data_IF_675900339297
#
_entry.id   IF_675900339297
#
_cell.length_a   1.000
_cell.length_b   1.000
_cell.length_c   1.000
_cell.angle_alpha   90.00
_cell.angle_beta   90.00
_cell.angle_gamma   90.00
#
_symmetry.space_group_name_H-M   'P 1'
#
loop_
_entity.id
_entity.type
_entity.pdbx_description
1 polymer ?
#
# COMPACT_ATOMS: atom_id res chain seq x y z
N UNK A 1 2.77 -28.67 -7.79
CA UNK A 1 3.68 -27.53 -7.21
C UNK A 1 2.99 -27.38 -5.94
N UNK A 2 2.10 -26.97 -5.67
CA UNK A 2 1.52 -26.70 -3.90
C UNK A 2 2.17 -27.76 -3.03
N UNK A 3 1.59 -29.10 -2.86
CA UNK A 3 1.72 -30.18 -2.51
C UNK A 3 3.67 -30.35 -2.28
N UNK A 4 4.55 -29.99 -2.77
CA UNK A 4 5.87 -29.55 -2.66
C UNK A 4 6.61 -28.55 -1.55
N UNK A 5 5.54 -27.54 -1.93
CA UNK A 5 6.08 -25.95 -0.85
C UNK A 5 5.50 -26.54 0.51
N UNK A 6 4.20 -27.53 0.70
CA UNK A 6 3.97 -27.39 2.16
C UNK A 6 4.70 -28.75 2.25
N UNK A 7 5.16 -29.54 2.35
CA UNK A 7 6.20 -30.30 2.29
C UNK A 7 7.18 -30.06 3.00
N UNK A 8 8.14 -28.63 2.03
CA UNK A 8 9.00 -27.96 2.99
C UNK A 8 8.84 -27.04 4.01
N UNK A 9 7.54 -26.14 4.03
CA UNK A 9 7.35 -25.73 5.00
C UNK A 9 7.37 -26.22 5.68
N UNK A 10 6.78 -27.87 6.26
CA UNK A 10 6.82 -28.43 7.20
C UNK A 10 7.76 -29.21 7.62
N UNK A 11 8.70 -29.59 7.22
CA UNK A 11 10.31 -30.14 7.20
C UNK A 11 11.23 -28.92 7.74
N UNK A 12 10.70 -27.88 7.56
CA UNK A 12 11.48 -26.50 8.57
C UNK A 12 10.82 -26.48 9.82
N UNK A 13 9.26 -26.32 9.42
CA UNK A 13 8.84 -26.62 11.40
C UNK A 13 9.30 -27.64 11.87
N UNK A 14 10.29 -28.62 11.73
CA UNK A 14 10.58 -29.16 13.03
C UNK A 14 11.65 -29.14 13.41
N UNK A 15 12.63 -28.04 12.98
CA UNK A 15 14.06 -27.36 13.30
C UNK A 15 14.04 -25.92 14.13
N UNK A 16 12.72 -25.83 14.86
CA UNK A 16 12.14 -25.00 15.22
C UNK A 16 12.09 -24.29 16.98
N UNK A 17 12.60 -24.48 18.13
CA UNK A 17 12.23 -25.08 19.37
C UNK A 17 10.96 -23.69 19.71
N UNK A 18 10.74 -22.74 19.29
CA UNK A 18 9.26 -22.26 19.80
C UNK A 18 8.23 -22.59 18.31
N UNK A 19 7.94 -23.88 17.76
CA UNK A 19 6.94 -23.55 16.91
C UNK A 19 5.40 -22.53 17.36
N UNK A 20 5.19 -22.48 18.53
CA UNK A 20 4.11 -21.14 18.16
C UNK A 20 4.32 -20.03 18.13
N UNK A 21 5.50 -19.16 18.43
CA UNK A 21 5.77 -17.92 17.72
C UNK A 21 5.86 -18.13 16.45
N UNK A 22 6.56 -19.40 15.90
CA UNK A 22 6.60 -18.83 14.05
C UNK A 22 5.51 -19.15 13.35
N UNK A 23 4.28 -19.39 13.84
CA UNK A 23 2.84 -20.21 13.42
C UNK A 23 2.20 -18.78 13.55
N UNK A 24 2.18 -18.36 14.78
CA UNK A 24 1.31 -16.99 14.96
C UNK A 24 1.68 -15.97 14.41
N UNK A 25 2.92 -15.54 13.78
CA UNK A 25 3.63 -15.04 12.96
C UNK A 25 3.26 -14.76 11.61
N UNK A 26 3.16 -15.88 10.98
CA UNK A 26 2.47 -16.49 10.10
C UNK A 26 1.26 -16.49 9.80
N UNK A 27 0.77 -16.73 10.73
CA UNK A 27 -1.16 -16.07 11.01
C UNK A 27 -1.50 -14.67 11.40
N UNK A 28 -0.94 -14.08 11.53
CA UNK A 28 -0.68 -12.85 11.61
C UNK A 28 -0.76 -11.91 10.49
N UNK A 29 0.49 -12.58 9.38
CA UNK A 29 0.90 -11.76 7.92
C UNK A 29 -0.45 -12.29 7.77
N UNK A 30 -0.75 -13.12 7.20
CA UNK A 30 -1.80 -13.98 6.34
C UNK A 30 -3.39 -13.19 6.61
N UNK A 31 -3.23 -12.82 8.16
CA UNK A 31 -4.66 -11.87 8.23
C UNK A 31 -4.49 -11.02 7.76
N UNK A 32 -3.95 -9.82 7.77
CA UNK A 32 -3.05 -8.13 7.93
C UNK A 32 -3.25 -8.47 6.03
N UNK A 33 -2.83 -9.43 5.23
CA UNK A 33 -3.02 -10.01 3.90
C UNK A 33 -4.54 -9.70 3.26
N UNK A 34 -5.24 -10.41 4.39
CA UNK A 34 -6.48 -10.63 3.92
C UNK A 34 -7.26 -9.59 3.95
N UNK A 35 -7.06 -8.42 5.07
CA UNK A 35 -8.01 -7.63 5.57
C UNK A 35 -7.26 -6.48 3.86
N UNK A 36 -6.31 -6.42 3.35
CA UNK A 36 -5.59 -5.61 2.24
C UNK A 36 -6.10 -5.76 1.12
N UNK A 37 -6.23 -7.31 0.95
CA UNK A 37 -7.46 -7.75 -0.21
C UNK A 37 -8.82 -7.48 -0.67
N UNK A 38 -9.72 -7.06 0.69
CA UNK A 38 -10.85 -6.73 1.14
C UNK A 38 -11.03 -5.15 0.78
N UNK A 39 -9.62 -4.08 1.09
CA UNK A 39 -9.70 -3.14 1.01
C UNK A 39 -9.43 -2.85 -0.35
N UNK A 40 -8.34 -3.49 -1.28
CA UNK A 40 -8.54 -3.56 -2.66
C UNK A 40 -9.68 -3.63 -3.35
N UNK A 41 -10.40 -4.30 -3.07
CA UNK A 41 -11.32 -4.90 -3.50
C UNK A 41 -12.72 -3.77 -3.29
N UNK A 42 -12.95 -2.97 -2.45
CA UNK A 42 -13.43 -1.81 -2.17
C UNK A 42 -13.19 -0.99 -3.26
N UNK A 43 -11.87 -0.65 -3.43
CA UNK A 43 -11.29 0.52 -3.64
C UNK A 43 -11.52 0.53 -5.12
N UNK A 44 -11.46 -0.89 -5.61
CA UNK A 44 -12.07 -1.25 -7.41
C UNK A 44 -13.09 -0.99 -7.75
N UNK A 45 -13.99 -1.64 -7.21
CA UNK A 45 -15.48 -1.06 -6.80
C UNK A 45 -15.86 0.27 -7.02
N UNK A 46 -15.34 1.01 -6.36
CA UNK A 46 -15.39 2.63 -5.92
C UNK A 46 -14.76 2.92 -7.42
N UNK A 47 -13.59 2.67 -7.75
CA UNK A 47 -12.52 3.31 -8.91
C UNK A 47 -13.94 2.89 -10.19
N UNK A 48 -14.62 1.77 -10.56
CA UNK A 48 -15.42 1.12 -11.63
C UNK A 48 -16.60 2.33 -11.20
N UNK A 49 -17.46 2.69 -10.89
CA UNK A 49 -18.30 3.53 -10.23
C UNK A 49 -18.08 4.77 -10.57
N UNK A 50 -16.74 5.46 -10.55
CA UNK A 50 -16.26 7.07 -10.57
C UNK A 50 -15.73 6.71 -11.92
N UNK A 51 -15.24 6.04 -12.60
CA UNK A 51 -14.97 6.06 -14.07
C UNK A 51 -16.17 6.06 -15.04
N UNK A 52 -17.20 5.37 -14.57
CA UNK A 52 -18.44 5.63 -15.43
C UNK A 52 -19.01 6.92 -15.26
N UNK A 53 -18.96 7.73 -14.30
CA UNK A 53 -19.30 8.92 -14.29
C UNK A 53 -18.32 9.75 -14.96
N UNK A 54 -17.26 9.39 -14.57
CA UNK A 54 -16.12 10.29 -15.59
C UNK A 54 -16.31 10.36 -16.89
N UNK A 55 -16.58 8.90 -17.54
CA UNK A 55 -16.91 8.67 -18.86
C UNK A 55 -17.84 9.47 -19.37
N UNK A 56 -19.48 9.51 -18.61
CA UNK A 56 -20.35 10.42 -19.03
C UNK A 56 -20.56 11.57 -18.64
N UNK A 57 -19.70 12.10 -17.98
CA UNK A 57 -19.07 13.67 -18.02
C UNK A 57 -18.40 14.41 -19.12
N UNK A 58 -17.17 13.08 -19.63
CA UNK A 58 -16.19 13.46 -20.65
C UNK A 58 -17.30 13.78 -21.43
N UNK A 59 -17.83 13.09 -22.23
CA UNK A 59 -18.30 12.87 -23.84
C UNK A 59 -18.87 14.03 -24.11
N UNK A 60 -19.98 14.35 -23.49
CA UNK A 60 -20.69 15.79 -24.21
C UNK A 60 -19.77 16.84 -24.31
N UNK A 61 -18.38 17.08 -23.48
CA UNK A 61 -17.35 18.24 -23.56
C UNK A 61 -16.56 17.72 -24.46
N UNK A 62 -15.79 16.61 -24.72
CA UNK A 62 -15.41 16.19 -25.95
C UNK A 62 -15.48 16.51 -27.58
N UNK A 63 -17.14 16.27 -27.32
CA UNK A 63 -18.12 16.89 -28.72
C UNK A 63 -17.82 18.34 -28.47
N UNK A 64 -18.12 19.21 -28.07
CA UNK A 64 -17.62 20.68 -28.37
C UNK A 64 -16.49 21.15 -28.41
N UNK A 65 -15.68 20.41 -28.65
CA UNK A 65 -14.14 20.15 -29.26
C UNK A 65 -14.04 20.60 -30.79
N UNK A 66 -15.69 19.86 -31.27
CA UNK A 66 -15.55 19.75 -32.69
C UNK A 66 -16.97 20.20 -33.34
N UNK A 67 -16.35 20.36 -34.20
CA UNK A 67 -17.85 21.46 -35.64
C UNK A 67 -18.09 20.57 -36.72
N UNK A 68 -18.93 20.37 -36.37
CA UNK A 68 -19.55 19.36 -38.06
C UNK A 68 -18.45 18.32 -37.91
N UNK A 69 -17.95 17.56 -36.81
CA UNK A 69 -17.17 16.37 -36.96
C UNK A 69 -15.80 16.94 -37.20
N UNK A 70 -14.84 18.24 -37.24
CA UNK A 70 -14.18 18.56 -37.60
C UNK A 70 -13.46 19.46 -36.31
N UNK A 71 -12.38 18.87 -36.09
CA UNK A 71 -11.45 19.71 -34.65
C UNK A 71 -11.38 20.71 -34.52
N UNK A 72 -11.99 21.59 -33.67
CA UNK A 72 -11.49 22.86 -33.32
C UNK A 72 -10.07 23.29 -32.94
N UNK A 73 -9.22 23.45 -34.03
CA UNK A 73 -8.39 23.28 -33.80
C UNK A 73 -7.41 24.64 -32.71
N UNK A 74 -7.90 25.69 -32.52
CA UNK A 74 -7.90 26.95 -31.39
C UNK A 74 -8.35 26.40 -30.37
N UNK A 75 -9.46 25.70 -30.16
CA UNK A 75 -9.61 24.70 -28.47
C UNK A 75 -8.70 23.79 -28.71
N UNK A 76 -8.81 23.10 -29.50
CA UNK A 76 -7.36 22.36 -29.02
C UNK A 76 -6.01 22.29 -28.34
N UNK A 77 -5.47 23.56 -29.37
CA UNK A 77 -4.53 23.95 -28.83
C UNK A 77 -4.51 24.70 -27.27
N UNK A 78 -5.32 25.73 -27.09
CA UNK A 78 -5.48 26.26 -25.56
C UNK A 78 -5.59 25.12 -24.96
N UNK A 79 -6.25 23.89 -24.98
CA UNK A 79 -6.37 22.68 -23.82
C UNK A 79 -5.31 21.99 -23.72
N UNK A 80 -4.51 21.98 -24.80
CA UNK A 80 -3.26 21.30 -25.18
C UNK A 80 -2.26 21.80 -23.86
N UNK A 81 -1.89 23.47 -24.28
CA UNK A 81 -1.41 24.06 -23.68
C UNK A 81 -1.55 24.18 -21.95
N UNK A 82 -2.49 24.01 -21.75
CA UNK A 82 -3.15 24.20 -20.17
C UNK A 82 -2.72 22.77 -19.57
N UNK A 83 -2.91 21.73 -20.62
CA UNK A 83 -2.56 20.25 -20.06
C UNK A 83 -1.18 19.85 -19.67
N UNK A 84 -0.61 20.90 -20.23
CA UNK A 84 1.22 20.74 -20.16
C UNK A 84 1.54 21.46 -18.83
N UNK A 85 0.80 22.44 -18.90
CA UNK A 85 1.09 23.54 -17.41
C UNK A 85 0.25 23.31 -16.44
N UNK A 86 1.19 22.73 -15.42
CA UNK A 86 -0.26 22.57 -14.14
C UNK A 86 -0.23 23.42 -12.96
N UNK A 87 0.34 24.96 -13.68
CA UNK A 87 -0.10 25.65 -12.85
C UNK A 87 -0.84 26.84 -13.85
N UNK A 88 -1.26 26.39 -14.89
CA UNK A 88 -2.27 27.20 -15.84
C UNK A 88 -3.75 27.12 -14.58
N UNK A 89 -4.51 28.10 -14.73
CA UNK A 89 -5.72 28.94 -14.12
C UNK A 89 -6.22 28.14 -15.25
N UNK A 90 -6.40 27.31 -16.25
CA UNK A 90 -7.66 26.61 -17.09
C UNK A 90 -8.63 26.75 -16.64
N UNK A 91 -9.60 27.28 -17.05
CA UNK A 91 -11.18 27.37 -17.32
C UNK A 91 -12.05 26.13 -18.25
N UNK A 92 -11.02 25.49 -18.85
CA UNK A 92 -12.08 24.56 -19.81
C UNK A 92 -12.60 23.27 -18.55
N UNK A 93 -14.22 23.59 -18.99
CA UNK A 93 -14.94 22.56 -18.33
C UNK A 93 -14.18 21.33 -18.24
N UNK A 94 -14.29 20.56 -19.59
CA UNK A 94 -13.50 19.16 -19.24
C UNK A 94 -12.03 19.07 -18.48
N UNK A 95 -11.07 20.05 -17.93
CA UNK A 95 -9.91 20.08 -17.26
C UNK A 95 -10.44 19.89 -15.79
N UNK A 96 -11.87 20.63 -15.64
CA UNK A 96 -12.51 20.70 -14.53
C UNK A 96 -13.03 19.55 -13.60
N UNK A 97 -13.30 18.50 -15.06
CA UNK A 97 -14.44 17.12 -14.60
C UNK A 97 -13.06 16.11 -14.61
N UNK A 98 -11.79 16.26 -15.22
CA UNK A 98 -10.79 15.24 -14.66
C UNK A 98 -10.36 15.58 -13.36
N UNK A 99 -10.02 17.04 -13.02
CA UNK A 99 -9.31 17.52 -11.61
C UNK A 99 -10.44 16.89 -10.26
N UNK A 100 -11.37 16.77 -10.56
CA UNK A 100 -12.36 16.56 -9.43
C UNK A 100 -12.41 15.18 -9.51
N UNK A 101 -12.28 14.64 -10.59
CA UNK A 101 -12.20 12.84 -10.65
C UNK A 101 -10.81 12.53 -9.94
N UNK A 102 -9.89 13.36 -10.04
CA UNK A 102 -8.21 12.65 -9.46
C UNK A 102 -9.02 13.27 -8.16
N UNK A 103 -9.58 14.48 -8.08
CA UNK A 103 -9.14 14.33 -6.28
C UNK A 103 -10.52 13.78 -5.43
N UNK A 104 -11.34 13.39 -5.84
CA UNK A 104 -12.25 12.24 -5.33
C UNK A 104 -11.59 10.80 -5.27
N UNK A 105 -10.57 10.19 -6.28
CA UNK A 105 -9.98 9.22 -6.26
C UNK A 105 -8.79 9.18 -5.34
N UNK A 106 -7.76 10.37 -4.97
CA UNK A 106 -7.01 10.26 -4.12
C UNK A 106 -7.63 10.33 -3.07
N UNK A 107 -8.63 10.68 -2.51
CA UNK A 107 -8.99 10.98 -1.48
C UNK A 107 -10.04 10.10 -0.79
N UNK A 108 -10.48 9.26 -1.65
CA UNK A 108 -10.66 8.04 -1.24
C UNK A 108 -10.07 6.65 -1.23
N UNK A 109 -9.00 6.87 -1.96
CA UNK A 109 -7.83 5.65 -1.90
C UNK A 109 -7.02 6.24 -0.31
N UNK A 110 -6.65 7.29 -0.10
CA UNK A 110 -6.05 7.66 1.08
C UNK A 110 -6.61 7.27 2.01
N UNK A 111 -7.76 7.28 2.26
CA UNK A 111 -9.50 7.12 3.02
C UNK A 111 -9.14 5.57 3.32
N UNK A 112 -9.45 5.33 2.44
CA UNK A 112 -9.32 3.42 2.50
C UNK A 112 -7.92 2.98 3.38
N UNK A 113 -6.98 3.28 2.78
CA UNK A 113 -5.39 3.44 3.05
C UNK A 113 -5.43 3.30 4.72
N UNK A 114 -5.91 4.58 5.14
CA UNK A 114 -6.05 5.15 6.22
C UNK A 114 -6.65 4.21 7.15
N UNK A 115 -7.94 3.95 7.15
CA UNK A 115 -8.91 3.14 7.68
C UNK A 115 -7.78 1.80 8.08
N UNK A 116 -7.51 0.67 6.65
CA UNK A 116 -6.92 -0.14 6.92
C UNK A 116 -6.01 -0.57 8.01
N UNK A 117 -4.81 0.86 7.48
CA UNK A 117 -3.65 0.38 8.38
C UNK A 117 -3.82 0.97 9.85
N UNK A 118 -4.90 1.66 10.20
CA UNK A 118 -5.40 1.81 11.45
C UNK A 118 -5.98 0.62 12.62
N UNK A 119 -6.73 -0.47 11.70
CA UNK A 119 -7.03 -1.57 12.19
C UNK A 119 -5.98 -2.73 12.25
N UNK A 120 -4.96 -2.70 11.50
CA UNK A 120 -4.12 -3.51 11.38
C UNK A 120 -3.07 -2.97 12.35
N UNK A 121 -3.20 -1.71 12.75
CA UNK A 121 -1.93 -1.25 14.02
C UNK A 121 -2.31 -1.77 14.87
N UNK A 122 -4.13 -2.17 15.44
CA UNK A 122 -4.66 -3.08 16.56
C UNK A 122 -4.43 -4.29 16.75
N UNK A 123 -4.59 -4.36 15.42
CA UNK A 123 -4.57 -6.21 15.16
C UNK A 123 -2.85 -6.91 15.38
N UNK A 124 -2.43 -5.73 14.74
CA UNK A 124 -0.60 -6.23 14.69
C UNK A 124 -0.25 -5.73 16.86
N UNK A 125 -0.56 -5.24 17.32
CA UNK A 125 -0.52 -4.67 18.75
C UNK A 125 -0.61 -5.73 19.49
N UNK A 126 -2.07 -6.08 19.10
CA UNK A 126 -2.72 -7.73 20.29
C UNK A 126 -2.24 -8.95 19.55
N UNK A 127 -2.10 -9.01 18.51
CA UNK A 127 -1.27 -10.25 18.46
C UNK A 127 0.57 -10.55 18.65
N UNK A 128 0.82 -9.28 18.22
CA UNK A 128 2.32 -9.24 19.00
C UNK A 128 2.09 -9.24 20.47
N UNK A 129 1.65 -8.55 21.11
CA UNK A 129 1.63 -8.38 22.92
C UNK A 129 0.96 -10.26 23.44
N UNK A 130 0.23 -10.86 22.20
CA UNK A 130 -0.31 -12.22 22.63
C UNK A 130 0.80 -13.39 22.54
N UNK A 131 1.86 -12.99 21.70
CA UNK A 131 2.83 -13.91 21.62
C UNK A 131 3.99 -13.70 22.47
N UNK A 132 3.94 -12.68 22.79
CA UNK A 132 5.03 -12.44 23.97
C UNK A 132 4.72 -12.73 25.35
N UNK A 133 3.21 -12.58 25.46
CA UNK A 133 2.61 -13.28 26.99
C UNK A 133 2.45 -11.61 27.28
N UNK A 134 2.46 -10.41 26.73
CA UNK A 134 2.50 -9.39 27.77
C UNK A 134 0.97 -8.39 27.50
N UNK A 135 0.36 -7.17 27.63
CA UNK A 135 -0.52 -6.62 27.95
C UNK A 135 -0.31 -5.67 26.57
N UNK A 136 -1.24 -5.45 25.84
CA UNK A 136 -1.72 -4.41 24.68
C UNK A 136 -1.94 -3.39 25.00
N UNK A 137 -2.62 -3.24 26.14
CA UNK A 137 -3.36 -2.09 26.63
C UNK A 137 -2.48 -0.49 26.28
N UNK A 138 -0.65 -0.81 26.55
CA UNK A 138 -0.12 0.64 26.26
C UNK A 138 -0.10 0.93 24.98
N UNK A 139 -0.04 0.06 23.86
CA UNK A 139 0.06 0.44 22.38
C UNK A 139 -1.92 0.55 21.68
N UNK A 140 -2.77 0.13 22.21
CA UNK A 140 -3.89 0.19 22.21
C UNK A 140 -4.62 1.00 22.75
N UNK A 141 -4.45 2.06 23.82
CA UNK A 141 -4.63 3.19 24.15
C UNK A 141 -4.08 4.39 24.01
N UNK A 142 -3.57 4.08 23.13
CA UNK A 142 -3.24 5.91 21.81
C UNK A 142 -4.71 6.02 21.69
N UNK A 143 -4.58 7.46 21.00
CA UNK A 143 -5.94 8.32 20.56
C UNK A 143 -5.47 8.08 19.33
N UNK A 144 -6.68 8.19 18.64
CA UNK A 144 -6.40 8.58 16.81
C UNK A 144 -5.93 8.86 16.41
N UNK A 145 -5.21 10.60 16.92
CA UNK A 145 -4.27 11.05 16.10
C UNK A 145 -3.02 10.41 16.31
N UNK A 146 -2.69 10.36 17.57
CA UNK A 146 -1.30 9.25 17.98
C UNK A 146 -0.91 7.99 16.91
N UNK A 147 -2.24 7.40 16.52
CA UNK A 147 -1.87 5.85 16.01
C UNK A 147 -1.68 6.25 14.24
N UNK A 148 -2.64 7.28 13.71
CA UNK A 148 -2.53 8.00 12.44
C UNK A 148 -1.09 8.49 12.03
N UNK A 149 -0.48 9.44 13.26
CA UNK A 149 0.48 9.60 13.27
C UNK A 149 1.53 8.51 13.26
N UNK A 150 1.56 7.54 14.06
CA UNK A 150 2.75 6.29 13.52
C UNK A 150 2.00 5.48 12.52
N UNK A 151 1.23 5.57 11.93
CA UNK A 151 1.63 4.34 10.62
C UNK A 151 1.58 5.00 9.36
N UNK A 152 1.73 6.98 9.72
CA UNK A 152 2.27 7.76 8.52
C UNK A 152 3.57 7.88 8.83
N UNK A 153 4.34 7.30 9.83
CA UNK A 153 5.58 7.13 9.53
C UNK A 153 6.15 6.45 8.40
N UNK A 154 7.14 7.07 7.46
CA UNK A 154 7.68 6.24 6.22
C UNK A 154 8.56 5.20 6.88
N UNK A 155 8.40 3.99 5.94
CA UNK A 155 8.95 2.41 6.49
C UNK A 155 10.29 2.58 5.88
N UNK A 156 10.66 3.27 4.51
CA UNK A 156 11.73 3.21 3.88
C UNK A 156 12.43 4.33 3.55
N UNK A 157 14.00 4.45 3.19
CA UNK A 157 14.99 5.47 3.28
C UNK A 157 14.16 6.95 2.38
N UNK A 158 13.11 6.39 1.44
CA UNK A 158 12.50 7.48 0.19
C UNK A 158 12.08 8.42 1.06
N UNK A 159 11.91 8.46 2.31
CA UNK A 159 10.87 9.43 3.30
C UNK A 159 9.63 9.80 2.88
N UNK A 160 8.71 9.08 2.62
CA UNK A 160 7.58 9.40 1.66
C UNK A 160 6.61 8.74 2.83
N UNK A 161 5.46 8.91 3.16
CA UNK A 161 4.32 8.11 3.93
C UNK A 161 3.45 8.11 2.72
N UNK A 162 2.41 7.04 2.74
CA UNK A 162 1.44 6.08 1.91
C UNK A 162 0.66 7.54 1.54
N UNK A 163 0.51 8.49 2.29
CA UNK A 163 -0.46 9.49 1.50
C UNK A 163 0.15 9.99 0.16
N UNK A 164 1.72 10.57 0.19
CA UNK A 164 2.68 11.36 -0.50
C UNK A 164 2.91 9.99 -1.76
N UNK A 165 2.55 8.73 -1.40
CA UNK A 165 2.26 7.91 -2.34
C UNK A 165 1.06 8.01 -3.44
N UNK A 166 0.60 8.06 -2.52
CA UNK A 166 -0.86 7.57 -3.10
C UNK A 166 -0.97 8.81 -4.77
N UNK A 167 -0.89 10.58 -3.92
CA UNK A 167 -0.52 11.67 -4.62
C UNK A 167 0.17 10.90 -6.03
N UNK A 168 1.62 11.08 -6.02
CA UNK A 168 2.46 10.57 -7.11
C UNK A 168 1.81 9.35 -8.10
N UNK A 169 0.97 8.70 -7.42
CA UNK A 169 0.00 7.30 -8.41
C UNK A 169 -1.22 8.08 -9.26
N UNK A 170 -1.81 8.94 -8.08
CA UNK A 170 -2.81 9.96 -8.93
C UNK A 170 -2.67 10.99 -9.93
N UNK A 171 -0.98 11.54 -9.72
CA UNK A 171 -0.69 12.69 -10.46
C UNK A 171 -0.13 11.84 -12.08
N UNK A 172 0.13 10.50 -11.86
CA UNK A 172 0.16 9.83 -12.82
C UNK A 172 -0.94 9.29 -13.65
N UNK A 173 -1.92 8.85 -12.68
CA UNK A 173 -3.46 8.53 -13.57
C UNK A 173 -3.69 10.42 -14.16
N UNK A 174 -3.84 11.16 -13.73
CA UNK A 174 -4.04 12.54 -14.20
C UNK A 174 -3.49 12.71 -15.28
N UNK A 175 -2.04 12.47 -15.90
CA UNK A 175 -1.04 13.20 -17.02
C UNK A 175 -1.62 11.73 -18.05
N UNK A 176 -2.08 10.51 -17.65
CA UNK A 176 -2.00 9.11 -18.55
C UNK A 176 -3.98 9.58 -19.10
N UNK A 177 -4.88 10.32 -17.99
CA UNK A 177 -6.26 10.83 -18.81
C UNK A 177 -5.45 11.86 -19.78
N UNK A 178 -5.43 12.90 -19.61
CA UNK A 178 -4.80 14.17 -20.31
C UNK A 178 -4.72 13.59 -21.48
N UNK A 179 -3.35 12.87 -21.37
CA UNK A 179 -3.28 11.94 -22.70
C UNK A 179 -3.57 11.38 -23.91
N UNK A 180 -4.91 10.85 -22.92
CA UNK A 180 -5.58 9.91 -23.48
C UNK A 180 -6.95 10.90 -24.34
N UNK A 181 -7.42 12.00 -23.74
CA UNK A 181 -8.14 13.08 -24.39
C UNK A 181 -7.72 13.52 -25.64
N UNK A 182 -6.37 14.35 -25.39
CA UNK A 182 -5.76 14.62 -26.30
C UNK A 182 -5.33 13.87 -27.71
N UNK A 183 -5.22 12.89 -27.80
CA UNK A 183 -5.35 11.53 -28.47
C UNK A 183 -6.36 11.17 -28.53
N UNK A 184 -7.57 11.30 -28.57
CA UNK A 184 -9.28 11.35 -29.17
C UNK A 184 -9.14 12.26 -29.82
N UNK A 185 -8.91 13.65 -29.43
CA UNK A 185 -9.10 14.33 -30.24
C UNK A 185 -8.40 15.15 -31.31
N UNK A 186 -6.96 14.41 -31.52
CA UNK A 186 -6.55 14.15 -32.97
C UNK A 186 -6.82 13.28 -33.78
N UNK A 187 -6.74 11.86 -33.05
CA UNK A 187 -7.73 10.57 -34.16
C UNK A 187 -8.99 10.86 -34.68
N UNK A 188 -9.73 12.02 -33.97
CA UNK A 188 -11.12 11.79 -34.42
C UNK A 188 -11.86 11.02 -32.85
N UNK A 189 -13.06 11.57 -32.31
CA UNK A 189 -13.54 11.40 -30.70
C UNK A 189 -14.44 10.05 -31.35
N UNK A 190 -13.98 8.87 -30.51
CA UNK A 190 -14.88 7.57 -30.90
C UNK A 190 -14.76 6.94 -29.41
N UNK A 191 -15.95 7.09 -28.91
CA UNK A 191 -16.43 7.00 -27.63
C UNK A 191 -16.05 5.64 -27.02
N UNK A 192 -16.35 4.50 -27.84
CA UNK A 192 -15.45 3.38 -27.39
C UNK A 192 -14.20 3.36 -27.11
N UNK A 193 -13.59 3.69 -28.13
CA UNK A 193 -11.89 3.78 -27.60
C UNK A 193 -11.34 4.59 -26.54
N UNK A 194 -12.51 5.61 -26.12
CA UNK A 194 -12.44 6.28 -25.19
C UNK A 194 -12.18 5.63 -23.72
N UNK A 195 -13.43 4.55 -23.90
CA UNK A 195 -14.11 3.92 -22.83
C UNK A 195 -12.55 2.97 -22.64
N UNK A 196 -12.50 2.27 -23.27
CA UNK A 196 -11.14 1.27 -23.33
C UNK A 196 -9.90 1.56 -23.21
N UNK A 197 -9.49 2.75 -23.28
CA UNK A 197 -8.49 3.59 -23.22
C UNK A 197 -8.21 4.10 -21.42
N UNK A 198 -9.52 4.84 -21.17
CA UNK A 198 -10.12 5.30 -19.59
C UNK A 198 -9.89 3.77 -18.95
N UNK A 199 -10.39 2.71 -19.51
CA UNK A 199 -10.52 1.89 -18.30
C UNK A 199 -8.84 0.80 -17.78
N UNK A 200 -8.47 1.11 -19.42
CA UNK A 200 -7.04 0.36 -19.02
C UNK A 200 -6.00 1.42 -18.00
N UNK A 201 -6.49 2.68 -17.92
CA UNK A 201 -5.37 3.40 -17.48
C UNK A 201 -6.16 3.69 -15.95
N UNK A 202 -7.36 3.49 -15.56
CA UNK A 202 -7.81 2.91 -13.67
C UNK A 202 -7.61 1.54 -13.43
N UNK A 203 -7.32 0.78 -14.44
CA UNK A 203 -6.88 -0.56 -14.33
C UNK A 203 -5.30 -0.70 -14.02
N UNK A 204 -4.49 -0.14 -14.27
CA UNK A 204 -3.07 -0.27 -13.81
C UNK A 204 -3.03 1.20 -12.69
N UNK A 205 -3.97 1.83 -12.04
CA UNK A 205 -3.92 2.76 -11.11
C UNK A 205 -4.26 1.82 -10.02
N UNK A 206 -4.94 1.00 -10.02
CA UNK A 206 -5.79 -0.44 -9.46
C UNK A 206 -4.82 -1.18 -8.98
N UNK A 207 -4.33 -1.39 -9.63
CA UNK A 207 -3.15 -2.31 -9.88
C UNK A 207 -2.10 -1.99 -8.73
N UNK A 208 -1.59 -0.29 -8.92
CA UNK A 208 -0.78 0.19 -8.32
C UNK A 208 -1.22 0.87 -6.73
N UNK A 209 -2.43 1.10 -6.92
CA UNK A 209 -2.92 0.96 -5.55
C UNK A 209 -3.10 -0.88 -4.69
N UNK A 210 -3.55 -1.60 -5.00
CA UNK A 210 -3.48 -2.60 -4.55
C UNK A 210 -2.04 -3.22 -4.02
N UNK A 211 -0.84 -2.92 -4.68
CA UNK A 211 0.37 -3.24 -4.41
C UNK A 211 0.53 -1.68 -3.41
N UNK A 212 0.43 -0.77 -3.19
CA UNK A 212 0.79 0.18 -2.28
C UNK A 212 -0.14 -0.72 -1.00
N UNK A 213 -1.23 -1.11 -1.00
CA UNK A 213 -1.96 -1.66 0.24
C UNK A 213 -0.93 -2.62 0.80
N UNK A 214 -0.45 -3.20 0.24
CA UNK A 214 -0.18 -4.46 0.96
C UNK A 214 1.41 -4.39 1.55
N UNK A 215 2.01 -2.98 0.73
CA UNK A 215 3.25 -2.71 0.85
C UNK A 215 3.73 -2.22 2.11
N UNK A 216 2.90 -1.16 2.15
CA UNK A 216 2.11 -0.38 3.42
C UNK A 216 1.65 -0.85 4.68
N UNK A 217 0.93 -2.41 4.68
CA UNK A 217 0.80 -3.53 5.43
C UNK A 217 1.94 -3.41 6.15
N UNK A 218 2.26 -4.32 5.31
CA UNK A 218 3.50 -4.82 5.83
C UNK A 218 4.57 -3.65 6.74
N UNK A 219 4.59 -2.28 6.29
CA UNK A 219 5.57 -1.41 6.45
C UNK A 219 4.99 -1.03 8.07
N UNK A 220 3.60 -0.99 8.32
CA UNK A 220 3.14 -1.13 9.54
C UNK A 220 3.17 -2.20 10.75
N UNK A 221 2.94 -3.50 9.49
CA UNK A 221 3.22 -4.73 10.74
C UNK A 221 5.08 -5.04 11.48
N UNK A 222 6.63 -4.29 10.34
CA UNK A 222 7.23 -4.41 10.64
C UNK A 222 7.23 -3.40 11.76
N UNK A 223 7.40 -2.20 11.95
CA UNK A 223 7.67 -1.54 12.46
C UNK A 223 6.80 -1.30 13.88
N UNK A 224 5.59 -1.38 13.72
CA UNK A 224 5.03 -1.82 15.17
C UNK A 224 5.38 -3.03 15.83
N UNK A 225 5.65 -4.28 15.29
CA UNK A 225 6.22 -5.48 15.42
C UNK A 225 7.57 -5.10 16.23
N UNK A 226 8.30 -4.26 15.91
CA UNK A 226 9.73 -3.68 16.33
C UNK A 226 9.85 -3.29 17.33
N UNK A 227 9.22 -2.26 17.50
CA UNK A 227 8.67 -1.37 18.65
C UNK A 227 8.11 -1.91 19.59
N UNK A 228 7.22 -3.35 19.39
CA UNK A 228 6.63 -3.75 20.79
C UNK A 228 7.41 -4.98 21.59
N UNK A 229 8.42 -5.45 20.05
CA UNK A 229 9.62 -6.73 20.67
C UNK A 229 10.72 -5.80 21.31
N UNK A 230 11.16 -4.43 21.20
CA UNK A 230 12.49 -3.75 21.66
C UNK A 230 11.95 -3.51 22.97
N UNK A 231 10.38 -3.09 22.95
CA UNK A 231 9.80 -2.26 24.73
C UNK A 231 9.61 -3.51 25.42
N UNK A 232 9.93 -5.28 25.11
CA UNK A 232 9.47 -6.09 25.86
C UNK A 232 11.02 -7.01 25.52
N UNK A 233 12.54 -6.40 25.32
CA UNK A 233 13.51 -6.74 25.52
C UNK A 233 13.66 -8.13 24.75
N UNK A 234 12.86 -8.09 23.39
CA UNK A 234 13.52 -8.83 22.15
C UNK A 234 15.38 -8.11 21.60
N UNK A 235 16.00 -9.33 21.91
CA UNK A 235 17.36 -8.45 21.26
C UNK A 235 17.30 -9.14 20.10
N UNK A 236 17.15 -10.05 19.41
CA UNK A 236 17.41 -10.55 18.00
C UNK A 236 16.32 -11.62 17.28
N UNK A 237 16.01 -11.18 16.09
CA UNK A 237 14.93 -12.13 15.33
C UNK A 237 15.46 -12.48 13.99
N UNK A 238 14.70 -13.50 14.02
CA UNK A 238 14.95 -14.34 12.64
C UNK A 238 13.84 -13.82 11.50
N UNK A 239 14.73 -13.77 10.33
CA UNK A 239 13.62 -13.19 9.45
C UNK A 239 13.15 -14.36 8.30
N UNK A 240 11.63 -14.80 8.54
CA UNK A 240 10.60 -15.72 8.22
C UNK A 240 10.33 -14.79 6.65
N UNK A 241 9.91 -16.14 5.71
CA UNK A 241 9.40 -15.70 4.28
C UNK A 241 9.19 -16.51 3.11
N UNK A 242 8.08 -16.43 2.64
CA UNK A 242 8.43 -17.65 1.42
C UNK A 242 10.26 -17.29 0.06
N UNK A 243 10.38 -18.07 -0.33
CA UNK A 243 11.38 -17.80 -1.35
C UNK A 243 10.91 -17.55 -2.17
N UNK A 244 9.04 -17.51 -2.74
CA UNK A 244 8.83 -16.81 -3.52
C UNK A 244 8.23 -15.51 -4.05
N UNK A 245 9.13 -14.82 -3.08
CA UNK A 245 8.66 -13.29 -3.33
C UNK A 245 10.09 -12.70 -4.20
N UNK A 246 10.64 -13.53 -5.21
CA UNK A 246 11.57 -12.64 -6.26
C UNK A 246 12.31 -12.39 -6.30
N UNK A 247 13.52 -13.55 -5.48
CA UNK A 247 14.80 -12.94 -5.56
C UNK A 247 15.35 -12.51 -4.53
N UNK A 248 14.95 -11.27 -4.34
CA UNK A 248 15.48 -10.18 -3.33
C UNK A 248 15.25 -10.57 -1.67
N UNK A 249 14.44 -10.93 -1.54
CA UNK A 249 14.25 -11.67 -0.19
C UNK A 249 14.62 -13.13 0.11
N UNK A 250 15.38 -13.74 -0.59
CA UNK A 250 16.12 -15.10 -0.49
C UNK A 250 17.48 -14.69 0.26
N UNK A 251 18.08 -13.20 -0.01
CA UNK A 251 19.13 -12.80 1.17
C UNK A 251 18.80 -13.17 2.45
N UNK A 252 17.54 -12.54 2.63
CA UNK A 252 17.12 -12.04 3.95
C UNK A 252 16.66 -13.21 4.54
N UNK A 253 16.17 -14.39 4.04
CA UNK A 253 15.64 -15.37 4.88
C UNK A 253 16.02 -16.40 5.89
N UNK A 254 16.05 -16.36 6.99
CA UNK A 254 16.72 -17.15 7.57
C UNK A 254 18.37 -16.54 8.86
N UNK A 255 18.04 -15.58 8.40
CA UNK A 255 19.20 -14.65 9.13
C UNK A 255 18.78 -14.19 10.50
N UNK A 256 19.54 -14.01 11.29
CA UNK A 256 19.74 -13.21 12.61
C UNK A 256 19.61 -12.27 12.40
N UNK A 257 19.01 -10.87 12.75
CA UNK A 257 19.03 -9.61 12.94
C UNK A 257 18.91 -8.64 14.97
N UNK A 258 19.82 -7.88 14.79
CA UNK A 258 19.73 -7.82 15.76
C UNK A 258 18.69 -6.29 16.32
N UNK A 259 17.78 -6.44 16.96
CA UNK A 259 16.74 -5.57 16.61
C UNK A 259 16.99 -4.20 17.06
N UNK A 260 17.97 -3.88 17.97
CA UNK A 260 18.34 -2.26 18.67
C UNK A 260 18.81 -1.83 16.81
N UNK A 261 19.97 -1.87 16.41
CA UNK A 261 20.38 -1.31 15.51
C UNK A 261 19.47 -1.11 14.00
N UNK A 262 18.37 -2.17 13.51
CA UNK A 262 17.85 -2.33 12.78
C UNK A 262 17.13 -1.39 12.48
N UNK A 263 16.81 -1.36 10.92
CA UNK A 263 16.19 -0.21 10.27
C UNK A 263 15.22 -1.27 9.56
N UNK A 264 13.91 -0.86 9.41
CA UNK A 264 12.79 -1.37 8.66
C UNK A 264 12.68 -0.86 7.20
N UNK A 265 12.62 -1.87 6.34
CA UNK A 265 13.11 -1.57 4.75
C UNK A 265 14.44 -1.36 4.31
N UNK A 266 15.43 -2.65 5.44
CA UNK A 266 16.78 -2.28 4.91
C UNK A 266 17.30 -3.67 5.58
N UNK A 267 16.91 -3.44 6.75
CA UNK A 267 17.60 -4.87 7.56
C UNK A 267 16.23 -5.97 7.93
N UNK A 268 15.32 -5.06 8.36
CA UNK A 268 13.62 -5.89 8.26
C UNK A 268 12.53 -5.43 6.94
N UNK A 269 11.56 -6.71 7.00
CA UNK A 269 10.87 -6.47 5.93
C UNK A 269 9.95 -5.34 5.95
N UNK A 270 9.11 -4.41 4.79
CA UNK A 270 9.43 -4.96 3.42
C UNK A 270 10.73 -4.52 2.47
N UNK A 271 11.30 -5.47 2.27
CA UNK A 271 12.98 -4.92 1.21
C UNK A 271 12.07 -4.93 0.05
N UNK A 272 10.62 -4.72 -0.94
CA UNK A 272 10.58 -4.73 -1.99
C UNK A 272 8.75 -4.76 -1.90
N UNK A 273 7.81 -3.63 -3.06
CA UNK A 273 6.90 -3.79 -3.04
C UNK A 273 6.33 -5.00 -3.23
N UNK A 274 5.09 -5.27 -2.32
CA UNK A 274 4.61 -6.91 -2.26
C UNK A 274 5.37 -7.51 -1.12
N UNK A 275 6.69 -7.30 -0.81
CA UNK A 275 7.11 -8.04 0.15
C UNK A 275 6.18 -8.68 1.28
N UNK A 276 6.39 -10.24 0.94
CA UNK A 276 5.20 -10.67 2.40
C UNK A 276 6.32 -11.39 3.55
N UNK A 277 7.12 -10.98 3.74
CA UNK A 277 8.71 -11.61 5.10
C UNK A 277 7.92 -10.98 5.80
N UNK A 278 8.42 -11.76 7.10
CA UNK A 278 8.15 -11.35 8.42
C UNK A 278 9.19 -11.96 8.96
N UNK A 279 9.16 -11.46 10.30
CA UNK A 279 10.30 -11.96 11.25
C UNK A 279 9.66 -12.52 12.89
N UNK A 280 10.53 -13.40 13.56
CA UNK A 280 10.17 -13.85 14.75
C UNK A 280 11.20 -13.79 15.52
N UNK A 281 10.41 -13.85 16.85
CA UNK A 281 11.65 -13.88 18.08
C UNK A 281 12.73 -14.81 17.89
N UNK A 282 13.93 -14.49 18.13
CA UNK A 282 15.09 -15.46 18.05
C UNK A 282 15.35 -15.76 19.67
N UNK A 283 16.26 -14.35 19.99
CA UNK A 283 16.55 -14.21 21.36
C UNK A 283 16.06 -12.95 22.52
N UNK A 284 16.26 -12.98 23.82
CA UNK A 284 15.87 -11.96 24.60
C UNK A 284 17.33 -11.32 25.38
N UNK A 285 17.23 -10.13 25.02
CA UNK A 285 18.71 -9.52 25.60
C UNK A 285 18.13 -10.28 27.63
N UNK A 286 19.40 -10.61 27.99
CA UNK A 286 19.38 -11.39 29.14
C UNK A 286 19.50 -10.39 30.12
N UNK A 287 19.87 -8.55 30.30
CA UNK A 287 19.69 -7.80 31.21
C UNK A 287 17.94 -7.54 31.26
N UNK A 288 17.56 -7.30 30.38
CA UNK A 288 15.59 -7.08 29.93
C UNK A 288 15.23 -8.43 30.76
N UNK A 289 15.18 -9.12 30.06
CA UNK A 289 14.46 -10.44 30.24
C UNK A 289 14.64 -10.62 31.56
N UNK A 290 15.89 -10.94 32.10
CA UNK A 290 15.76 -11.24 33.76
C UNK A 290 15.34 -10.30 34.59
N UNK A 291 14.86 -9.00 34.39
CA UNK A 291 13.73 -7.76 35.28
C UNK A 291 13.09 -8.58 35.57
N UNK A 292 12.05 -9.02 34.23
CA UNK A 292 10.55 -9.10 33.78
C UNK A 292 10.13 -10.61 34.77
N UNK A 293 11.21 -11.80 34.51
CA UNK A 293 11.20 -13.11 35.21
C UNK A 293 11.05 -12.80 36.57
N UNK A 294 11.36 -11.74 37.27
CA UNK A 294 11.96 -11.96 38.82
C UNK A 294 10.72 -10.94 39.54
N UNK A 295 9.44 -10.78 38.63
CA UNK A 295 8.27 -9.89 39.23
C UNK A 295 7.17 -10.70 38.95
N UNK A 296 7.57 -11.55 38.41
CA UNK A 296 6.27 -12.82 38.33
C UNK A 296 6.58 -13.90 39.94
#
# INVERSE_FOLDING_TARGET
MEKKQHKKIQKKRSSYKNLNSYDDELSLVLDLLIEAKQAETEMVKNLQKDLKKLQEALQPELLAFFCSNVLDKRKYIEFKYDCGNPSSNCNTKLKRIVKQFIKLVSQQQASILTSLLLVEYDMIATQTCASLAVSPEKYLMLNPQEKEALVKIPWCNDGKDFTERVKISTDLLERGIFSVLLEQMEKGYEPRQLSEALTKLVGSYAARGARLMRTETMGVYSKTTREIFLDNGVATVEIIGDAMCGGICEEYVDNVISLEDSIVGVDLPPYHPNCACSYCVRDYNSEIGQKKLKKD
#
